data_IF_816284528642
#
_entry.id   IF_816284528642
#
_cell.length_a   1.000
_cell.length_b   1.000
_cell.length_c   1.000
_cell.angle_alpha   90.00
_cell.angle_beta   90.00
_cell.angle_gamma   90.00
#
_symmetry.space_group_name_H-M   'P 1'
#
loop_
_entity.id
_entity.type
_entity.pdbx_description
1 polymer ?
#
# COMPACT_ATOMS: atom_id res chain seq x y z
N UNK A 1 7.67 6.55 -19.82
CA UNK A 1 8.04 5.49 -18.56
C UNK A 1 7.15 4.82 -18.10
N UNK A 2 6.91 3.36 -18.32
CA UNK A 2 6.09 2.05 -18.69
C UNK A 2 4.99 1.86 -19.68
N UNK A 3 5.72 1.80 -20.97
CA UNK A 3 4.98 1.53 -21.97
C UNK A 3 4.15 0.30 -22.27
N UNK A 4 3.99 -0.41 -21.24
CA UNK A 4 3.17 -1.43 -21.53
C UNK A 4 2.73 -1.96 -20.10
N UNK A 5 2.44 -1.25 -18.95
CA UNK A 5 2.47 -1.15 -17.93
C UNK A 5 0.60 -1.04 -17.18
N UNK A 6 0.05 -2.01 -16.40
CA UNK A 6 -1.47 -2.00 -16.24
C UNK A 6 -1.31 -0.46 -15.87
N UNK A 7 -0.99 0.19 -15.07
CA UNK A 7 -1.35 1.38 -14.43
C UNK A 7 0.01 2.56 -14.26
N UNK A 8 0.09 2.89 -15.68
CA UNK A 8 1.68 3.85 -15.77
C UNK A 8 1.90 4.96 -14.96
N UNK A 9 0.64 5.37 -14.55
CA UNK A 9 0.60 6.81 -13.41
C UNK A 9 0.55 6.55 -12.25
N UNK A 10 -0.11 5.06 -11.77
CA UNK A 10 -0.10 4.89 -10.49
C UNK A 10 1.09 4.30 -10.34
N UNK A 11 1.67 4.05 -10.96
CA UNK A 11 3.09 3.21 -10.59
C UNK A 11 4.05 4.60 -10.56
N UNK A 12 3.87 5.65 -11.13
CA UNK A 12 4.83 6.79 -11.07
C UNK A 12 4.22 7.11 -9.97
N UNK A 13 3.02 7.64 -9.57
CA UNK A 13 2.60 7.78 -7.83
C UNK A 13 3.31 7.03 -6.71
N UNK A 14 3.60 5.87 -6.97
CA UNK A 14 4.77 4.77 -6.06
C UNK A 14 5.70 5.43 -6.28
N UNK A 15 6.53 5.66 -7.24
CA UNK A 15 8.02 5.90 -7.08
C UNK A 15 8.05 7.76 -6.75
N UNK A 16 7.18 8.79 -6.60
CA UNK A 16 7.24 9.90 -5.75
C UNK A 16 6.76 9.54 -4.45
N UNK A 17 6.31 8.44 -3.64
CA UNK A 17 5.85 8.52 -2.30
C UNK A 17 7.27 7.62 -1.87
N UNK A 18 7.97 6.92 -2.69
CA UNK A 18 9.51 5.88 -2.42
C UNK A 18 10.36 7.05 -2.29
N UNK A 19 10.44 7.79 -3.47
CA UNK A 19 11.57 9.15 -2.98
C UNK A 19 11.36 10.07 -2.30
N UNK A 20 10.09 10.08 -1.32
CA UNK A 20 9.36 10.44 -0.30
C UNK A 20 9.05 11.97 -1.21
N UNK A 21 8.65 12.06 -2.64
CA UNK A 21 7.80 12.86 -2.72
C UNK A 21 6.70 12.88 -2.65
N UNK A 22 6.18 13.30 -1.51
CA UNK A 22 5.08 13.40 -1.42
C UNK A 22 3.43 13.98 -1.95
N UNK A 23 3.62 15.24 -2.35
CA UNK A 23 3.32 16.28 -3.24
C UNK A 23 2.51 15.76 -3.95
N UNK A 24 4.29 15.07 -4.95
CA UNK A 24 3.81 14.47 -6.38
C UNK A 24 2.67 13.41 -6.69
N UNK A 25 3.11 12.38 -5.41
CA UNK A 25 2.50 11.08 -5.09
C UNK A 25 1.20 11.84 -4.52
N UNK A 26 0.66 12.35 -3.89
CA UNK A 26 -0.47 12.98 -3.70
C UNK A 26 -1.52 13.09 -4.98
N UNK A 27 -0.91 14.31 -5.83
CA UNK A 27 -1.34 15.01 -6.51
C UNK A 27 -1.93 13.71 -7.96
N UNK A 28 -0.96 12.84 -7.99
CA UNK A 28 -0.83 11.95 -9.11
C UNK A 28 -2.08 11.18 -8.48
N UNK A 29 -2.07 10.59 -7.54
CA UNK A 29 -3.36 9.39 -6.67
C UNK A 29 -4.51 10.21 -6.83
N UNK A 30 -4.49 11.66 -6.48
CA UNK A 30 -5.86 12.17 -6.68
C UNK A 30 -6.51 12.37 -7.67
N UNK A 31 -5.55 12.25 -8.76
CA UNK A 31 -5.99 12.64 -10.48
C UNK A 31 -6.88 11.28 -10.80
N UNK A 32 -6.17 10.20 -10.39
CA UNK A 32 -6.28 8.44 -10.89
C UNK A 32 -7.83 8.33 -9.93
N UNK A 33 -9.02 7.89 -11.20
CA UNK A 33 -10.09 7.72 -10.55
C UNK A 33 -10.23 6.02 -9.86
N UNK A 34 -8.86 5.08 -10.58
CA UNK A 34 -9.05 4.06 -10.34
C UNK A 34 -8.58 2.85 -9.22
N UNK A 35 -9.18 2.10 -8.40
CA UNK A 35 -8.84 1.52 -7.62
C UNK A 35 -6.96 1.68 -7.01
N UNK A 36 -6.27 1.76 -7.67
CA UNK A 36 -4.87 1.95 -7.97
C UNK A 36 -4.52 3.38 -7.53
N UNK A 37 -5.06 4.30 -7.93
CA UNK A 37 -4.95 5.92 -7.54
C UNK A 37 -5.27 6.11 -6.31
N UNK A 38 -6.76 5.38 -5.34
CA UNK A 38 -6.88 5.40 -4.31
C UNK A 38 -6.06 4.95 -3.26
N UNK A 39 -5.16 3.32 -3.92
CA UNK A 39 -4.64 2.81 -2.90
C UNK A 39 -3.49 3.88 -2.39
N UNK A 40 -2.78 4.38 -4.05
CA UNK A 40 -1.42 4.98 -3.17
C UNK A 40 -1.99 6.46 -2.80
N UNK A 41 -3.04 6.59 -2.84
CA UNK A 41 -4.04 7.98 -1.78
C UNK A 41 -4.24 7.91 -0.47
N UNK A 42 -4.30 6.04 -0.08
CA UNK A 42 -5.10 5.43 1.06
C UNK A 42 -3.00 5.32 1.72
N UNK A 43 -2.22 5.13 1.04
CA UNK A 43 -0.91 5.01 1.60
C UNK A 43 -0.16 6.66 1.84
N UNK A 44 -0.67 7.34 1.30
CA UNK A 44 -0.02 8.51 1.07
C UNK A 44 -0.35 9.17 2.63
N UNK A 45 -1.72 9.12 2.67
CA UNK A 45 -2.34 9.75 4.30
C UNK A 45 -1.90 9.05 5.47
N UNK A 46 -1.74 7.60 5.38
CA UNK A 46 -1.46 7.22 6.24
C UNK A 46 0.14 6.91 6.55
N UNK A 47 0.66 7.63 5.81
CA UNK A 47 2.21 8.28 6.19
C UNK A 47 2.26 9.39 6.59
N UNK A 48 1.04 10.33 6.37
CA UNK A 48 0.87 11.64 7.08
C UNK A 48 0.26 11.46 8.58
N UNK A 49 0.40 10.02 9.29
CA UNK A 49 -0.94 9.70 10.03
C UNK A 49 -1.69 9.91 10.25
N UNK A 50 -2.82 10.05 9.38
CA UNK A 50 -4.48 10.63 8.65
C UNK A 50 -5.10 9.04 8.69
N UNK A 51 -5.23 8.90 10.06
CA UNK A 51 -6.17 7.70 9.91
C UNK A 51 -7.89 7.75 9.24
N UNK A 52 -8.49 9.25 9.19
CA UNK A 52 -9.33 9.45 9.06
C UNK A 52 -9.34 8.99 7.18
N UNK A 53 -8.28 10.06 6.65
CA UNK A 53 -8.33 10.21 5.22
C UNK A 53 -8.00 8.97 4.84
N UNK A 54 -6.82 8.16 5.04
CA UNK A 54 -6.11 7.36 4.88
C UNK A 54 -8.01 5.78 5.16
N UNK A 55 -8.61 6.25 6.38
CA UNK A 55 -9.68 4.87 5.99
C UNK A 55 -10.41 5.19 4.66
N UNK A 56 -10.95 6.38 4.68
CA UNK A 56 -11.96 6.45 3.49
C UNK A 56 -11.51 6.44 2.29
N UNK A 57 -9.79 6.72 1.76
CA UNK A 57 -9.84 5.83 0.69
C UNK A 57 -9.58 4.54 0.65
N UNK A 58 -9.31 3.67 1.79
CA UNK A 58 -9.43 2.33 1.66
C UNK A 58 -10.67 1.64 1.50
N UNK A 59 -11.41 2.32 1.65
CA UNK A 59 -13.17 2.08 2.16
C UNK A 59 -13.26 2.36 0.50
N UNK A 60 -12.89 3.67 -0.53
CA UNK A 60 -13.29 3.94 -1.63
C UNK A 60 -12.60 2.86 -2.60
N UNK A 61 -11.43 2.11 -2.48
CA UNK A 61 -10.69 1.52 -2.94
C UNK A 61 -11.69 0.12 -3.17
N UNK A 62 -11.93 -0.60 -2.36
CA UNK A 62 -12.68 -1.43 -2.35
C UNK A 62 -11.82 -2.80 -1.90
N UNK A 63 -11.97 -4.08 -2.05
CA UNK A 63 -11.15 -5.27 -2.44
C UNK A 63 -10.63 -4.91 -3.65
N UNK A 64 -9.57 -5.56 -3.24
CA UNK A 64 -7.85 -5.61 -3.89
C UNK A 64 -6.88 -6.86 -4.23
N UNK A 65 -6.49 -7.13 -5.15
CA UNK A 65 -5.66 -8.60 -5.26
C UNK A 65 -4.61 -8.12 -4.70
N UNK A 66 -3.58 -7.30 -4.65
CA UNK A 66 -2.58 -7.02 -3.75
C UNK A 66 -2.68 -7.61 -2.21
N UNK A 67 -3.78 -7.77 -1.89
CA UNK A 67 -4.51 -7.69 -0.04
C UNK A 67 -3.99 -9.38 -0.01
N UNK A 68 -4.25 -10.01 -1.07
CA UNK A 68 -3.89 -11.34 -1.07
C UNK A 68 -2.54 -12.05 -0.49
N UNK A 69 -1.75 -11.24 -1.46
CA UNK A 69 -0.03 -11.14 -1.77
C UNK A 69 0.36 -10.83 0.02
N UNK A 70 -0.14 -9.62 -0.03
CA UNK A 70 0.11 -8.73 1.45
C UNK A 70 -0.19 -9.74 2.66
N UNK A 71 -1.44 -10.46 2.55
CA UNK A 71 -1.39 -10.98 3.84
C UNK A 71 -1.05 -11.75 4.20
N UNK A 72 0.13 -12.38 3.76
CA UNK A 72 0.19 -14.13 2.94
C UNK A 72 2.41 -13.21 3.15
N UNK A 73 2.99 -12.22 2.85
CA UNK A 73 4.04 -11.34 3.28
C UNK A 73 4.16 -10.71 4.66
N UNK A 74 2.76 -10.39 5.12
CA UNK A 74 2.49 -9.51 6.30
C UNK A 74 3.04 -10.60 7.41
N UNK A 75 2.17 -11.77 7.59
CA UNK A 75 2.67 -12.94 8.30
C UNK A 75 3.85 -13.30 8.80
N UNK A 76 4.45 -13.61 7.59
CA UNK A 76 5.94 -13.81 7.46
C UNK A 76 6.71 -12.91 8.43
N UNK A 77 6.65 -11.52 7.94
CA UNK A 77 7.06 -10.57 8.78
C UNK A 77 7.27 -10.46 9.75
N UNK A 78 5.54 -10.88 10.19
CA UNK A 78 5.00 -10.81 11.77
C UNK A 78 5.58 -11.68 12.76
N UNK A 79 5.59 -13.25 12.06
CA UNK A 79 5.92 -14.13 12.69
C UNK A 79 7.73 -14.20 12.80
N UNK A 80 8.37 -13.33 11.73
CA UNK A 80 9.68 -13.46 12.32
C UNK A 80 10.18 -12.23 13.26
N UNK A 81 9.33 -11.62 13.67
CA UNK A 81 9.59 -10.49 14.95
C UNK A 81 8.55 -10.60 16.03
N UNK A 82 8.22 -12.04 16.36
CA UNK A 82 7.03 -12.23 16.84
C UNK A 82 5.88 -11.53 17.28
N UNK A 83 5.11 -10.93 16.22
CA UNK A 83 4.29 -10.29 16.27
C UNK A 83 3.04 -10.45 16.10
N UNK A 84 1.57 -10.00 16.54
CA UNK A 84 0.87 -10.60 15.95
C UNK A 84 -0.02 -9.73 15.02
N UNK A 85 0.80 -9.46 14.42
CA UNK A 85 0.32 -8.50 13.15
C UNK A 85 -0.44 -9.10 11.72
N UNK A 86 -1.32 -8.75 11.63
CA UNK A 86 -2.31 -9.80 10.38
C UNK A 86 -2.57 -10.71 10.64
N UNK A 87 -3.27 -10.73 11.75
CA UNK A 87 -3.44 -12.29 12.64
C UNK A 87 -5.02 -12.89 11.94
N UNK A 88 -5.89 -12.20 11.34
CA UNK A 88 -7.26 -12.43 10.62
C UNK A 88 -6.58 -13.25 9.14
N UNK A 89 -7.85 -13.95 8.90
CA UNK A 89 -7.75 -14.26 7.96
C UNK A 89 -7.67 -13.78 6.49
N UNK A 90 -7.87 -12.87 6.50
CA UNK A 90 -7.29 -11.74 5.14
C UNK A 90 -7.03 -10.75 5.74
N UNK A 91 -6.19 -9.83 4.98
CA UNK A 91 -5.71 -8.38 5.21
C UNK A 91 -6.43 -7.35 5.26
N UNK A 92 -6.75 -6.58 6.43
CA UNK A 92 -7.08 -5.89 7.16
C UNK A 92 -6.67 -4.20 7.09
N UNK A 93 -6.75 -3.36 6.45
CA UNK A 93 -6.18 -1.78 6.19
C UNK A 93 -6.20 -1.19 6.98
N UNK A 94 -7.48 -1.41 7.98
CA UNK A 94 -8.41 -0.60 8.87
C UNK A 94 -7.13 -1.25 10.00
N UNK A 95 -7.11 -2.20 10.34
CA UNK A 95 -6.52 -2.96 11.63
C UNK A 95 -4.47 -2.11 11.40
N UNK A 96 -3.96 -1.96 10.11
CA UNK A 96 -3.07 -1.92 9.86
C UNK A 96 -2.84 -0.10 9.88
N UNK A 97 -3.98 0.70 9.64
CA UNK A 97 -3.64 1.88 10.11
C UNK A 97 -3.45 1.86 11.84
N UNK A 98 -4.68 1.47 12.33
CA UNK A 98 -4.37 1.24 14.00
C UNK A 98 -2.71 0.67 14.10
N UNK A 99 -2.10 -0.22 13.55
CA UNK A 99 -0.93 -0.57 14.26
C UNK A 99 0.28 0.57 13.83
N UNK A 100 0.38 1.06 12.14
CA UNK A 100 0.96 2.16 12.36
C UNK A 100 0.72 3.70 13.01
N UNK A 101 -0.49 3.76 13.71
CA UNK A 101 -0.51 4.55 14.94
C UNK A 101 -0.16 4.27 16.16
N UNK A 102 -0.24 3.19 16.23
CA UNK A 102 0.31 2.37 17.92
C UNK A 102 2.29 2.19 17.53
N UNK A 103 2.57 1.95 16.43
CA UNK A 103 4.09 2.33 16.22
C UNK A 103 4.29 3.49 15.47
N UNK A 104 4.18 4.40 15.59
CA UNK A 104 4.35 5.72 15.42
C UNK A 104 4.72 6.36 17.00
N UNK A 105 3.69 6.08 18.22
CA UNK A 105 3.42 6.25 18.90
C UNK A 105 4.81 5.41 20.36
N UNK A 106 5.98 4.60 19.38
CA UNK A 106 6.52 3.73 20.34
C UNK A 106 7.98 4.39 19.13
N UNK A 107 8.81 5.13 19.09
CA UNK A 107 9.75 5.13 17.81
C UNK A 107 11.10 3.95 18.76
N UNK A 108 11.62 2.99 17.67
CA UNK A 108 12.48 2.53 17.59
C UNK A 108 12.11 0.80 18.24
N UNK A 109 10.87 0.88 18.49
CA UNK A 109 10.25 -0.48 19.05
C UNK A 109 10.18 -1.36 17.54
N UNK A 110 10.08 -3.12 18.28
CA UNK A 110 9.95 -3.90 17.38
C UNK A 110 8.75 -3.53 16.36
N UNK A 111 7.78 -2.88 16.94
CA UNK A 111 6.22 -3.19 16.03
C UNK A 111 6.42 -1.71 14.87
N UNK A 112 7.60 -0.60 15.49
CA UNK A 112 7.69 0.02 14.07
C UNK A 112 8.16 -0.43 13.25
N UNK A 113 9.76 -0.88 13.58
CA UNK A 113 10.55 -1.71 12.82
C UNK A 113 9.77 -2.62 11.50
N UNK A 114 8.78 -3.28 12.03
CA UNK A 114 8.09 -4.37 11.62
C UNK A 114 6.72 -4.12 10.32
N UNK A 115 6.35 -2.40 11.46
CA UNK A 115 5.60 -1.65 10.69
C UNK A 115 5.80 -1.30 8.89
N UNK A 116 7.14 -0.71 9.09
CA UNK A 116 7.72 0.16 8.46
C UNK A 116 8.11 -1.44 7.12
N UNK A 117 9.02 -2.40 7.65
CA UNK A 117 8.89 -3.82 6.66
C UNK A 117 7.51 -3.40 5.88
N UNK A 118 6.09 -4.16 6.48
CA UNK A 118 5.05 -4.18 5.76
C UNK A 118 4.47 -3.58 4.80
N UNK A 119 4.59 -1.89 5.18
CA UNK A 119 4.62 -1.12 4.09
C UNK A 119 5.28 -0.98 3.21
N UNK A 120 6.28 -1.08 3.49
CA UNK A 120 7.89 -1.51 2.24
C UNK A 120 7.40 -2.55 1.46
N UNK A 121 6.59 -3.49 1.88
CA UNK A 121 6.32 -4.74 0.91
C UNK A 121 4.55 -4.57 0.29
N UNK A 122 4.00 -3.65 0.86
CA UNK A 122 2.75 -3.18 0.33
C UNK A 122 2.66 -2.16 -0.87
N UNK A 123 4.00 -1.35 -0.55
CA UNK A 123 4.19 -0.38 -1.87
C UNK A 123 5.17 -1.63 -2.95
N UNK A 124 5.92 -2.66 -2.51
CA UNK A 124 6.58 -2.83 -3.74
C UNK A 124 5.02 -3.99 -4.27
N UNK A 125 4.35 -4.45 -3.86
CA UNK A 125 3.42 -5.44 -4.35
C UNK A 125 2.47 -4.13 -5.37
N UNK A 126 1.90 -2.85 -4.36
CA UNK A 126 1.05 -2.42 -5.33
C UNK A 126 2.11 -1.70 -6.65
N UNK A 127 3.21 -1.38 -6.28
CA UNK A 127 4.18 -0.76 -7.65
C UNK A 127 4.13 -1.77 -8.69
N UNK A 128 4.48 -3.02 -8.23
CA UNK A 128 4.33 -4.52 -9.17
C UNK A 128 3.00 -4.75 -10.06
N UNK A 129 2.01 -4.45 -9.16
CA UNK A 129 1.12 -4.65 -9.61
C UNK A 129 0.69 -3.33 -10.98
N UNK A 130 0.71 -2.32 -10.65
CA UNK A 130 0.51 -1.17 -11.62
C UNK A 130 1.70 -1.00 -12.80
N UNK A 131 3.11 -1.75 -12.46
CA UNK A 131 3.64 -1.52 -13.41
C UNK A 131 3.93 -2.64 -14.07
N UNK A 132 3.41 -3.93 -13.74
CA UNK A 132 3.24 -5.21 -14.71
C UNK A 132 2.85 -4.64 -15.77
N UNK A 133 2.86 -5.76 -16.79
CA UNK A 133 2.46 -5.62 -18.30
C UNK A 133 0.83 -5.84 -18.20
N UNK A 134 -0.06 -5.26 -18.73
CA UNK A 134 -1.41 -5.74 -18.73
C UNK A 134 -1.65 -6.98 -19.65
N UNK A 135 -2.12 -7.90 -19.52
CA UNK A 135 -2.34 -9.11 -20.54
C UNK A 135 -2.92 -7.95 -21.51
N UNK A 136 -2.50 -8.42 -22.74
CA UNK A 136 -2.72 -7.92 -23.81
C UNK A 136 -4.05 -9.56 -24.48
N UNK A 137 -4.90 -9.09 -24.54
CA UNK A 137 -6.07 -9.83 -25.32
C UNK A 137 -5.65 -9.92 -26.53
N UNK A 138 -4.91 -11.24 -27.07
CA UNK A 138 -5.32 -11.59 -28.29
C UNK A 138 -6.29 -11.72 -28.59
N UNK A 139 -6.69 -10.94 -29.85
CA UNK A 139 -7.73 -11.03 -30.88
C UNK A 139 -7.61 -12.31 -31.36
N UNK A 140 -8.49 -13.40 -31.05
CA UNK A 140 -8.53 -14.31 -32.51
C UNK A 140 -9.51 -14.14 -33.68
#
# INVERSE_FOLDING_TARGET
>A
MFPEALAPEAALAGLHLYLGDWDGAHQLAQAIESSEGRYWHAIAHRMEPDPGNAGYWFRALGPHPVFVALQREARVIADLHGLPLAAGPAWDPFDFIRICGDAAARPGSVLERTAREVQLVEWQLLFDYCASAGRRSVKA
#
